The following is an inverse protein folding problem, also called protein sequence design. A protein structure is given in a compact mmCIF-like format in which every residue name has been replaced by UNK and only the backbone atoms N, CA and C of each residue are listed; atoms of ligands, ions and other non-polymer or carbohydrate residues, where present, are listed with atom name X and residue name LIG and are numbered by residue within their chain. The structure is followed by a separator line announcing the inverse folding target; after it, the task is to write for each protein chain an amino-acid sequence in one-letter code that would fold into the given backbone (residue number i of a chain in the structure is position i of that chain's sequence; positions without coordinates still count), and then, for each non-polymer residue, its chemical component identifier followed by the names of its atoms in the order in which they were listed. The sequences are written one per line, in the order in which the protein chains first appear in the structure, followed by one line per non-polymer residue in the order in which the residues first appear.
data_IF_366281788363
#
_entry.id   IF_366281788363
#
_cell.length_a   1.000
_cell.length_b   1.000
_cell.length_c   1.000
_cell.angle_alpha   90.00
_cell.angle_beta   90.00
_cell.angle_gamma   90.00
#
_symmetry.space_group_name_H-M   'P 1'
#
loop_
_entity.id
_entity.type
_entity.pdbx_description
1 polymer ?
#
# COMPACT_ATOMS: atom_id res chain seq x y z
N UNK A 1 -25.37 18.42 48.49
CA UNK A 1 -25.65 18.88 47.13
C UNK A 1 -25.99 17.80 46.42
N UNK A 2 -27.21 17.81 46.32
CA UNK A 2 -28.04 16.34 45.92
C UNK A 2 -27.12 16.65 44.51
N UNK A 3 -26.52 15.65 43.80
CA UNK A 3 -25.68 15.41 42.42
C UNK A 3 -27.49 14.82 41.46
N UNK A 4 -27.62 15.50 40.66
CA UNK A 4 -29.26 14.61 40.16
C UNK A 4 -28.32 13.63 38.86
N UNK A 5 -29.37 12.56 38.95
CA UNK A 5 -28.93 11.37 38.00
C UNK A 5 -28.52 11.53 36.76
N UNK A 6 -29.02 12.48 36.37
CA UNK A 6 -28.88 12.76 34.85
C UNK A 6 -27.09 13.24 34.84
N UNK A 7 -26.80 14.18 35.67
CA UNK A 7 -25.65 14.32 35.33
C UNK A 7 -24.57 12.60 35.53
N UNK A 8 -24.53 12.01 36.44
CA UNK A 8 -24.32 10.37 36.51
C UNK A 8 -23.71 10.06 34.75
N UNK A 9 -25.48 9.91 34.58
CA UNK A 9 -25.38 9.39 33.30
C UNK A 9 -24.74 9.83 32.08
N UNK A 10 -24.59 11.39 31.80
CA UNK A 10 -23.93 11.90 31.03
C UNK A 10 -22.38 11.50 31.44
N UNK A 11 -21.62 12.02 32.44
CA UNK A 11 -20.30 11.30 33.02
C UNK A 11 -20.22 9.67 32.56
N UNK A 12 -20.85 8.87 33.02
CA UNK A 12 -20.48 7.67 32.39
C UNK A 12 -20.89 7.64 30.61
N UNK A 13 -21.28 7.82 29.94
CA UNK A 13 -21.60 8.33 28.16
C UNK A 13 -20.25 8.79 28.11
N UNK A 14 -19.08 9.88 28.76
CA UNK A 14 -18.73 10.90 28.39
C UNK A 14 -17.29 10.08 28.37
N UNK A 15 -16.92 9.35 30.09
CA UNK A 15 -16.12 8.39 29.94
C UNK A 15 -16.35 7.02 28.86
N UNK A 16 -17.15 6.59 28.68
CA UNK A 16 -17.24 5.55 27.77
C UNK A 16 -16.71 5.84 26.42
N UNK A 17 -17.13 7.05 25.64
CA UNK A 17 -17.09 7.51 24.67
C UNK A 17 -15.25 8.16 24.62
N UNK A 18 -14.87 8.39 25.59
CA UNK A 18 -13.55 8.89 25.83
C UNK A 18 -12.67 7.55 25.42
N UNK A 19 -12.67 6.50 25.86
CA UNK A 19 -12.13 5.08 25.87
C UNK A 19 -12.02 4.63 24.26
N UNK A 20 -13.23 5.42 23.65
CA UNK A 20 -13.07 4.92 21.71
C UNK A 20 -11.89 6.18 21.13
N UNK A 21 -10.71 5.62 21.71
CA UNK A 21 -9.58 6.81 20.59
C UNK A 21 -9.22 5.74 19.39
N UNK A 22 -10.02 5.71 18.12
CA UNK A 22 -9.51 5.21 17.02
C UNK A 22 -8.13 6.12 16.85
N UNK A 23 -7.17 5.03 16.55
CA UNK A 23 -6.10 5.41 15.85
C UNK A 23 -6.17 6.50 14.38
N UNK A 24 -5.94 7.27 14.18
CA UNK A 24 -6.69 8.02 12.95
C UNK A 24 -5.47 7.60 12.14
N UNK A 25 -6.46 7.33 11.12
CA UNK A 25 -5.75 6.82 9.66
C UNK A 25 -4.65 7.78 9.28
N UNK A 26 -3.78 7.27 8.65
CA UNK A 26 -2.54 7.82 8.23
C UNK A 26 -3.53 9.04 6.80
N UNK A 27 -3.00 10.35 7.00
CA UNK A 27 -3.52 11.44 6.03
C UNK A 27 -2.58 10.73 4.79
N UNK A 28 -3.05 10.96 3.48
CA UNK A 28 -2.79 10.80 2.41
C UNK A 28 -2.29 12.05 1.49
N UNK A 29 -1.42 11.98 0.48
CA UNK A 29 -1.49 12.91 -0.17
C UNK A 29 -0.52 11.90 -1.86
N UNK A 30 -0.84 12.99 -2.62
CA UNK A 30 -0.34 12.59 -4.01
C UNK A 30 0.92 13.13 -4.05
N UNK A 31 2.26 12.87 -4.12
CA UNK A 31 3.31 13.87 -4.04
C UNK A 31 3.98 14.16 -5.73
N UNK A 32 4.51 15.15 -5.86
CA UNK A 32 4.77 15.84 -6.92
C UNK A 32 5.37 14.40 -8.42
N UNK A 33 5.93 13.50 -8.07
CA UNK A 33 5.95 12.33 -9.09
C UNK A 33 4.17 11.77 -9.56
N UNK A 34 3.29 11.83 -8.72
CA UNK A 34 2.52 11.01 -8.62
C UNK A 34 2.41 9.98 -8.15
N UNK A 35 2.81 9.92 -7.20
CA UNK A 35 3.32 8.60 -6.11
C UNK A 35 1.62 9.06 -4.90
N UNK A 36 1.34 7.90 -5.09
CA UNK A 36 0.72 8.08 -3.07
C UNK A 36 1.18 7.98 -2.04
N UNK A 37 1.55 8.56 -1.31
CA UNK A 37 2.28 8.50 -0.28
C UNK A 37 0.91 8.98 1.28
N UNK A 38 1.74 8.17 2.46
CA UNK A 38 1.41 9.19 3.76
C UNK A 38 1.89 10.65 3.67
N UNK A 39 1.21 11.20 4.52
CA UNK A 39 1.71 12.72 4.84
C UNK A 39 2.47 12.28 6.09
N UNK A 40 3.83 12.59 6.15
CA UNK A 40 4.89 12.34 7.44
C UNK A 40 5.63 14.10 7.67
N UNK A 41 5.78 13.71 8.70
CA UNK A 41 6.64 15.63 8.87
C UNK A 41 7.69 15.60 8.34
N UNK A 42 8.28 17.19 8.16
CA UNK A 42 9.22 17.46 7.11
C UNK A 42 9.51 17.02 6.19
N UNK A 43 10.35 16.33 5.63
CA UNK A 43 10.41 15.70 4.00
C UNK A 43 10.86 14.69 3.51
N UNK A 44 10.33 13.54 4.82
CA UNK A 44 9.92 12.35 5.16
C UNK A 44 9.05 12.27 3.50
N UNK A 45 9.79 11.62 2.68
CA UNK A 45 8.69 10.24 2.32
C UNK A 45 8.48 8.89 2.25
N UNK A 46 9.42 8.26 3.46
CA UNK A 46 8.83 7.29 4.25
C UNK A 46 8.54 7.49 5.54
N UNK A 47 7.10 6.16 5.76
CA UNK A 47 7.00 6.60 7.14
C UNK A 47 8.00 6.48 8.64
N UNK A 48 8.38 7.03 9.34
CA UNK A 48 9.51 6.25 10.36
C UNK A 48 9.32 4.88 10.56
N UNK A 49 10.48 4.39 11.02
CA UNK A 49 9.95 2.76 11.04
C UNK A 49 9.05 2.75 12.62
N UNK A 50 8.46 1.64 12.92
CA UNK A 50 7.04 1.69 13.48
C UNK A 50 6.22 2.58 14.45
N UNK A 51 6.26 3.86 13.46
CA UNK A 51 5.32 4.51 13.38
C UNK A 51 3.81 4.26 13.45
N UNK A 52 3.32 3.33 12.94
CA UNK A 52 1.85 2.55 12.57
C UNK A 52 1.52 1.32 12.71
N UNK A 53 2.63 0.56 13.31
CA UNK A 53 2.41 -0.87 14.00
C UNK A 53 0.85 -0.70 14.90
N UNK A 54 1.07 -0.17 15.48
CA UNK A 54 -0.17 -0.40 16.65
C UNK A 54 -1.52 0.10 15.63
N UNK A 55 -1.33 0.72 14.50
CA UNK A 55 -2.95 0.93 13.72
C UNK A 55 -2.79 -0.11 12.89
N UNK A 56 -1.42 -0.57 12.12
CA UNK A 56 -1.53 -2.00 11.59
C UNK A 56 -2.59 -3.07 12.26
N UNK A 57 -2.04 -3.28 13.97
CA UNK A 57 -2.46 -4.58 14.59
C UNK A 57 -3.70 -4.15 14.22
N UNK A 58 -4.53 -2.67 14.77
CA UNK A 58 -6.22 -2.50 14.69
C UNK A 58 -6.29 -2.80 13.53
N UNK A 59 -6.00 -2.11 12.04
CA UNK A 59 -6.41 -3.13 10.95
C UNK A 59 -6.78 -4.34 10.65
N UNK A 60 -5.52 -5.50 11.34
CA UNK A 60 -5.27 -6.74 11.06
C UNK A 60 -6.66 -7.25 11.92
N UNK A 61 -7.18 -6.69 13.08
CA UNK A 61 -8.37 -7.27 14.36
C UNK A 61 -9.38 -6.68 13.39
N UNK A 62 -9.46 -5.65 12.93
CA UNK A 62 -10.75 -5.25 11.68
C UNK A 62 -11.05 -6.72 10.31
N UNK A 63 -10.31 -7.26 10.04
CA UNK A 63 -10.14 -7.06 9.12
C UNK A 63 -10.20 -9.12 9.22
N UNK A 64 -9.68 -9.51 10.56
CA UNK A 64 -10.07 -10.24 10.89
C UNK A 64 -11.98 -10.72 11.43
N UNK A 65 -12.23 -9.80 12.09
CA UNK A 65 -13.66 -9.27 12.30
C UNK A 65 -14.40 -9.75 10.77
N UNK A 66 -14.05 -8.49 10.19
CA UNK A 66 -14.78 -7.99 8.86
C UNK A 66 -13.78 -8.09 7.39
N UNK A 67 -13.66 -9.05 6.88
CA UNK A 67 -12.53 -9.18 5.48
C UNK A 67 -13.29 -8.68 4.91
N UNK A 68 -14.34 -7.70 4.60
CA UNK A 68 -14.54 -7.40 3.58
C UNK A 68 -14.32 -5.57 3.58
N UNK A 69 -13.93 -5.47 4.51
CA UNK A 69 -13.71 -4.06 4.91
C UNK A 69 -12.60 -3.34 4.19
N UNK A 70 -13.16 -2.52 2.97
CA UNK A 70 -12.58 -1.98 2.16
C UNK A 70 -11.05 -1.00 2.79
N UNK A 71 -11.74 -0.13 3.56
CA UNK A 71 -10.63 0.95 4.47
C UNK A 71 -9.72 0.27 4.93
N UNK A 72 -9.76 -0.60 5.83
CA UNK A 72 -9.09 -1.35 6.36
C UNK A 72 -8.17 -2.22 5.19
N UNK A 73 -8.15 -3.08 4.50
CA UNK A 73 -7.61 -3.62 2.92
C UNK A 73 -7.25 -2.76 2.75
N UNK A 74 -7.51 -1.36 2.18
CA UNK A 74 -6.58 0.10 1.86
C UNK A 74 -5.32 0.36 2.72
N UNK A 75 -5.64 0.83 3.56
CA UNK A 75 -4.96 1.41 4.27
C UNK A 75 -3.83 0.38 5.07
N UNK A 76 -4.53 -0.74 5.36
CA UNK A 76 -3.02 -2.32 5.37
C UNK A 76 -2.35 -2.07 4.55
N UNK A 77 -2.81 -2.13 2.95
CA UNK A 77 -2.12 -2.10 1.72
C UNK A 77 -1.36 -1.01 1.98
N UNK A 78 -1.88 -0.10 1.92
CA UNK A 78 -0.85 1.62 1.97
C UNK A 78 0.46 1.25 3.01
N UNK A 79 0.15 1.06 4.27
CA UNK A 79 0.97 0.48 5.06
C UNK A 79 2.38 -0.38 4.45
N UNK A 80 1.74 -2.10 4.31
CA UNK A 80 2.90 -2.06 4.08
C UNK A 80 3.43 -2.22 2.68
N UNK A 81 2.73 -1.24 1.89
CA UNK A 81 3.76 -0.90 0.17
C UNK A 81 4.34 0.45 1.02
N UNK A 82 4.22 1.46 1.67
CA UNK A 82 4.79 2.49 2.29
C UNK A 82 6.46 1.80 3.03
N UNK A 83 6.56 0.73 3.78
CA UNK A 83 7.48 0.16 4.20
C UNK A 83 8.80 -0.23 3.45
N UNK A 84 7.35 -0.97 2.28
CA UNK A 84 8.37 -1.71 1.32
C UNK A 84 8.96 -1.48 -0.10
N UNK A 85 8.42 -0.40 -0.29
CA UNK A 85 9.05 0.08 -1.20
C UNK A 85 10.34 0.68 -1.78
N UNK A 86 10.72 0.75 -2.85
CA UNK A 86 12.16 1.08 -2.93
C UNK A 86 12.95 1.56 -2.23
N UNK A 87 12.40 2.50 -2.44
CA UNK A 87 12.71 3.97 -1.69
C UNK A 87 13.06 3.52 0.06
N UNK A 88 12.24 3.03 0.41
CA UNK A 88 12.67 2.14 2.21
C UNK A 88 13.75 1.20 2.18
N UNK A 89 13.80 0.52 0.85
CA UNK A 89 14.34 -0.59 0.87
C UNK A 89 14.70 -1.36 -0.43
N UNK A 90 16.09 -0.54 -0.82
CA UNK A 90 16.56 -0.23 -1.94
C UNK A 90 17.12 -1.80 -2.81
N UNK A 91 17.55 -2.81 -1.83
CA UNK A 91 17.75 -3.68 -2.69
C UNK A 91 16.88 -4.81 -2.42
N UNK A 92 16.74 -5.39 -4.20
CA UNK A 92 15.88 -6.24 -4.80
C UNK A 92 15.28 -7.24 -3.87
N UNK A 93 15.98 -7.68 -2.78
CA UNK A 93 16.10 -8.99 -1.83
C UNK A 93 16.10 -8.51 -0.38
N UNK A 94 15.41 -7.26 -0.09
CA UNK A 94 15.77 -7.30 1.27
C UNK A 94 14.62 -8.36 2.03
N UNK A 95 15.00 -9.02 3.03
CA UNK A 95 14.21 -10.32 3.99
C UNK A 95 12.36 -9.41 4.10
N UNK A 96 11.73 -10.22 3.96
CA UNK A 96 10.39 -9.88 4.46
C UNK A 96 9.96 -8.57 3.64
N UNK A 97 10.42 -7.92 2.61
CA UNK A 97 10.16 -7.33 1.60
C UNK A 97 9.26 -7.96 0.48
N UNK A 98 9.42 -8.72 0.25
CA UNK A 98 8.70 -9.31 -0.86
C UNK A 98 7.18 -9.94 -0.18
N UNK A 99 7.33 -10.76 0.44
CA UNK A 99 6.20 -11.27 1.34
C UNK A 99 5.09 -10.35 1.85
N UNK A 100 5.64 -8.84 2.59
CA UNK A 100 4.50 -7.65 2.79
C UNK A 100 4.50 -6.85 1.47
N UNK A 101 5.44 -7.17 0.28
CA UNK A 101 4.59 -6.33 -0.65
C UNK A 101 3.32 -7.30 -1.59
N UNK A 102 3.29 -8.38 -1.52
CA UNK A 102 2.69 -9.93 -1.99
C UNK A 102 1.24 -9.49 -1.21
N UNK A 103 1.19 -9.16 0.75
CA UNK A 103 0.67 -9.09 1.36
C UNK A 103 0.18 -8.19 0.48
N UNK A 104 0.21 -6.55 0.60
CA UNK A 104 -0.09 -5.05 0.27
C UNK A 104 -0.76 -5.56 -1.21
N UNK A 105 -0.50 -6.45 -2.00
CA UNK A 105 -0.94 -6.89 -3.58
C UNK A 105 -2.62 -7.23 -3.31
N UNK A 106 -2.49 -8.49 -2.42
CA UNK A 106 -3.52 -9.37 -1.81
C UNK A 106 -4.49 -8.37 -1.81
N UNK A 107 -4.26 -7.63 -0.53
CA UNK A 107 -5.34 -6.64 0.23
C UNK A 107 -5.56 -5.69 -0.79
N UNK A 108 -4.97 -5.07 -1.85
CA UNK A 108 -6.09 -3.45 -2.58
C UNK A 108 -6.42 -4.59 -3.82
N UNK A 109 -5.65 -5.76 -4.28
CA UNK A 109 -6.60 -6.31 -5.43
C UNK A 109 -8.24 -7.05 -4.79
N UNK A 110 -7.89 -7.24 -3.28
CA UNK A 110 -9.21 -7.56 -2.57
C UNK A 110 -10.51 -6.13 -2.71
N UNK A 111 -9.71 -5.16 -2.54
CA UNK A 111 -10.63 -3.84 -1.86
C UNK A 111 -11.33 -3.43 -3.32
N UNK A 112 -10.37 -3.79 -4.43
CA UNK A 112 -10.87 -3.29 -5.53
C UNK A 112 -12.34 -4.31 -6.22
N UNK A 113 -11.65 -5.49 -6.11
CA UNK A 113 -12.47 -6.57 -6.22
C UNK A 113 -13.99 -6.47 -5.79
N UNK A 114 -13.94 -5.88 -4.00
CA UNK A 114 -14.96 -5.70 -3.59
C UNK A 114 -15.75 -4.51 -4.11
N UNK A 115 -15.29 -3.55 -5.08
CA UNK A 115 -16.08 -2.49 -5.44
C UNK A 115 -15.25 -1.04 -4.82
N UNK A 116 -14.44 -0.98 -4.00
CA UNK A 116 -13.89 0.11 -3.68
C UNK A 116 -13.16 0.98 -5.39
N UNK A 117 -14.05 2.25 -5.67
CA UNK A 117 -13.57 2.60 -6.55
C UNK A 117 -12.95 3.80 -5.97
N UNK A 118 -12.46 4.16 -5.03
CA UNK A 118 -11.39 5.48 -4.57
C UNK A 118 -10.23 5.60 -5.76
N UNK A 119 -10.02 6.52 -6.13
CA UNK A 119 -8.78 6.93 -7.51
C UNK A 119 -7.55 6.21 -6.33
N UNK A 120 -7.29 6.54 -5.44
CA UNK A 120 -6.08 6.33 -4.67
C UNK A 120 -5.86 4.49 -4.72
N UNK A 121 -7.04 4.27 -4.20
CA UNK A 121 -6.65 2.35 -4.01
C UNK A 121 -6.38 2.00 -5.57
N UNK A 122 -6.71 2.95 -7.03
CA UNK A 122 -5.78 2.30 -7.81
C UNK A 122 -5.04 2.64 -8.14
N UNK A 123 -4.43 4.16 -7.85
CA UNK A 123 -3.47 4.59 -7.66
C UNK A 123 -2.04 3.45 -7.22
N UNK A 124 -2.76 2.91 -5.97
CA UNK A 124 -1.56 1.99 -4.56
C UNK A 124 -1.71 0.61 -5.97
N UNK A 125 -2.62 0.51 -6.37
CA UNK A 125 -2.56 -0.84 -6.93
C UNK A 125 -1.49 -1.04 -7.77
N UNK A 126 -1.53 0.49 -8.90
CA UNK A 126 -0.46 0.35 -10.02
C UNK A 126 1.12 0.28 -9.40
N UNK A 127 1.43 1.09 -8.23
CA UNK A 127 2.17 1.03 -7.79
C UNK A 127 2.97 0.49 -6.82
N UNK A 128 2.24 -1.01 -6.35
CA UNK A 128 2.52 -2.05 -5.59
C UNK A 128 2.90 -2.85 -6.61
N UNK A 129 2.12 -2.95 -8.16
CA UNK A 129 2.75 -3.80 -9.17
C UNK A 129 4.38 -3.14 -10.12
N UNK A 130 4.77 -2.34 -9.53
CA UNK A 130 5.96 -1.53 -10.24
C UNK A 130 6.31 -1.76 -9.14
N UNK A 131 6.51 -2.21 -7.81
CA UNK A 131 7.65 -2.04 -6.94
C UNK A 131 8.04 -3.90 -6.75
N UNK A 132 6.19 -4.92 -7.24
CA UNK A 132 6.78 -6.16 -7.45
C UNK A 132 7.74 -6.34 -8.64
N UNK A 133 7.53 -6.25 -9.82
CA UNK A 133 8.63 -5.84 -10.89
C UNK A 133 9.62 -5.46 -10.31
N UNK A 134 10.05 -4.15 -10.12
CA UNK A 134 11.31 -3.88 -9.67
C UNK A 134 12.30 -5.41 -8.56
N UNK A 135 11.32 -5.80 -8.23
CA UNK A 135 11.74 -6.98 -7.18
C UNK A 135 12.27 -8.26 -7.75
N UNK A 136 11.74 -8.39 -9.05
CA UNK A 136 12.53 -9.28 -10.13
C UNK A 136 12.78 -9.10 -11.11
N UNK A 137 13.27 -7.48 -11.19
CA UNK A 137 14.01 -7.08 -12.48
C UNK A 137 15.61 -7.53 -12.75
N UNK A 138 16.29 -8.14 -11.40
CA UNK A 138 17.64 -8.22 -11.06
C UNK A 138 18.16 -9.59 -12.04
N UNK A 139 19.68 -9.48 -12.33
CA UNK A 139 19.85 -10.51 -13.36
C UNK A 139 20.68 -11.62 -11.69
N UNK A 140 20.16 -12.69 -11.39
CA UNK A 140 20.53 -13.09 -10.36
C UNK A 140 21.03 -14.45 -11.13
N UNK A 141 21.17 -14.75 -12.28
CA UNK A 141 21.77 -16.32 -12.90
C UNK A 141 23.08 -16.70 -12.30
N UNK A 142 23.76 -15.77 -11.29
CA UNK A 142 24.75 -16.27 -10.31
C UNK A 142 24.47 -17.06 -9.37
N UNK A 143 23.12 -16.51 -8.49
CA UNK A 143 22.42 -17.07 -7.19
C UNK A 143 21.97 -18.47 -7.42
N UNK A 144 20.62 -18.23 -8.62
CA UNK A 144 19.76 -19.02 -9.29
C UNK A 144 20.05 -20.38 -10.03
N UNK A 145 19.31 -21.44 -10.19
CA UNK A 145 19.28 -21.99 -10.97
C UNK A 145 18.52 -21.42 -12.34
N UNK A 146 18.86 -22.18 -13.38
CA UNK A 146 18.15 -21.93 -14.77
C UNK A 146 16.11 -21.82 -14.87
N UNK A 147 16.13 -22.90 -13.93
CA UNK A 147 15.03 -22.94 -14.01
C UNK A 147 13.58 -21.93 -12.79
N UNK A 148 14.72 -21.51 -11.98
CA UNK A 148 14.12 -20.21 -10.98
C UNK A 148 14.42 -18.83 -11.90
N UNK A 149 14.98 -18.30 -12.50
CA UNK A 149 15.49 -17.75 -13.33
C UNK A 149 14.05 -17.58 -14.45
N UNK A 150 13.90 -18.73 -14.60
CA UNK A 150 12.40 -18.70 -15.77
C UNK A 150 11.31 -18.49 -15.02
N UNK A 151 11.37 -19.07 -13.87
CA UNK A 151 10.12 -18.18 -12.74
C UNK A 151 10.42 -17.14 -12.46
N UNK A 152 10.86 -16.66 -12.32
CA UNK A 152 11.50 -15.14 -11.63
C UNK A 152 11.15 -14.16 -13.08
N UNK A 153 11.78 -14.19 -14.34
CA UNK A 153 11.30 -14.02 -15.67
C UNK A 153 9.70 -13.39 -15.48
N UNK A 154 9.27 -15.12 -15.28
CA UNK A 154 7.63 -14.90 -15.59
C UNK A 154 6.62 -14.30 -14.57
N UNK A 155 7.34 -13.86 -13.26
CA UNK A 155 6.50 -13.00 -12.56
C UNK A 155 7.36 -11.66 -12.82
N UNK A 156 8.17 -11.13 -13.53
CA UNK A 156 8.32 -9.78 -13.83
C UNK A 156 7.81 -9.07 -15.21
N UNK A 157 7.41 -10.33 -16.00
CA UNK A 157 7.44 -10.28 -16.98
C UNK A 157 4.96 -10.08 -16.73
N UNK A 158 4.94 -10.59 -15.62
CA UNK A 158 3.49 -10.76 -15.39
C UNK A 158 3.22 -9.22 -14.55
N UNK A 159 3.95 -8.78 -13.54
CA UNK A 159 4.03 -7.67 -12.78
C UNK A 159 4.27 -6.34 -13.54
N UNK A 160 4.86 -6.57 -15.00
CA UNK A 160 5.25 -5.51 -16.10
C UNK A 160 3.92 -4.93 -16.21
N UNK A 161 3.25 -6.32 -17.03
CA UNK A 161 1.76 -6.43 -17.70
C UNK A 161 0.69 -5.73 -16.96
N UNK A 162 0.74 -5.80 -15.95
CA UNK A 162 -0.34 -5.53 -14.74
C UNK A 162 -0.34 -3.86 -14.15
N UNK A 163 1.17 -3.63 -14.07
CA UNK A 163 1.29 -2.06 -13.75
C UNK A 163 0.96 -1.34 -14.99
N UNK A 164 1.61 -1.90 -16.14
CA UNK A 164 1.40 -0.70 -17.29
C UNK A 164 -0.07 -0.88 -17.89
N UNK A 165 -0.63 -1.73 -17.89
CA UNK A 165 -2.46 -2.04 -17.78
C UNK A 165 -2.85 -1.34 -16.69
N UNK A 166 -2.64 -0.72 -15.56
CA UNK A 166 -3.25 -0.15 -14.38
C UNK A 166 -2.95 1.38 -14.88
N UNK A 167 -1.27 1.81 -14.53
CA UNK A 167 -1.02 3.02 -15.30
C UNK A 167 -2.27 3.72 -16.63
N UNK A 168 -2.19 2.82 -17.51
CA UNK A 168 -3.07 2.93 -18.63
C UNK A 168 -4.78 3.25 -18.54
N UNK A 169 -5.05 2.65 -17.32
CA UNK A 169 -6.46 2.95 -16.49
C UNK A 169 -6.65 4.23 -15.69
N UNK A 170 -5.49 4.75 -15.06
CA UNK A 170 -5.27 5.65 -14.68
C UNK A 170 -5.18 6.85 -15.47
N UNK A 171 -4.98 6.69 -16.81
CA UNK A 171 -4.59 7.91 -17.79
C UNK A 171 -6.09 8.03 -17.39
N UNK A 172 -6.59 7.43 -17.65
CA UNK A 172 -8.22 7.46 -18.85
C UNK A 172 -9.08 7.91 -17.56
N UNK A 173 -8.63 7.92 -15.80
CA UNK A 173 -9.66 8.75 -15.26
C UNK A 173 -8.80 10.14 -14.60
N UNK A 174 -7.60 10.42 -14.94
CA UNK A 174 -6.88 11.46 -14.72
C UNK A 174 -5.89 11.42 -15.77
N UNK A 175 -6.44 11.94 -16.96
CA UNK A 175 -5.99 12.08 -17.95
C UNK A 175 -4.71 13.88 -17.83
N UNK A 176 -5.27 14.46 -16.86
CA UNK A 176 -4.30 15.98 -16.56
C UNK A 176 -2.49 15.53 -16.27
N UNK A 177 -2.91 14.08 -15.59
CA UNK A 177 -1.23 13.84 -14.70
C UNK A 177 -1.00 12.62 -16.05
N UNK A 178 -1.31 12.22 -16.81
CA UNK A 178 -1.08 11.20 -18.07
C UNK A 178 0.91 11.52 -18.35
N UNK A 179 1.49 12.61 -18.74
CA UNK A 179 2.94 12.25 -18.53
C UNK A 179 3.69 11.62 -17.49
N UNK A 180 3.00 11.84 -16.01
CA UNK A 180 3.62 11.02 -15.00
C UNK A 180 2.97 9.67 -15.03
N UNK A 181 1.72 9.28 -15.49
CA UNK A 181 1.57 8.10 -15.63
C UNK A 181 2.20 6.93 -16.46
N UNK A 182 2.74 7.39 -17.67
CA UNK A 182 3.34 7.56 -18.70
C UNK A 182 5.17 6.71 -18.01
N UNK A 183 5.15 7.49 -17.42
CA UNK A 183 6.49 7.60 -16.95
C UNK A 183 6.99 6.65 -15.98
N UNK A 184 5.53 6.00 -15.40
CA UNK A 184 5.87 5.07 -14.43
C UNK A 184 5.42 3.40 -15.09
N UNK A 185 5.31 3.30 -16.30
CA UNK A 185 5.29 2.02 -17.15
C UNK A 185 6.70 1.63 -17.07
N UNK A 186 6.88 0.36 -17.56
CA UNK A 186 8.00 -0.90 -17.50
C UNK A 186 8.11 -0.64 -18.87
N UNK A 187 9.09 -0.66 -19.60
CA UNK A 187 9.12 -1.12 -20.98
C UNK A 187 10.47 -1.50 -21.36
N UNK A 188 11.16 -1.78 -20.23
CA UNK A 188 12.60 -2.70 -20.55
C UNK A 188 12.44 -3.83 -20.13
N UNK A 189 13.02 -4.72 -21.04
CA UNK A 189 12.94 -6.26 -20.64
C UNK A 189 13.79 -6.54 -19.86
N UNK A 190 13.82 -8.06 -19.60
CA UNK A 190 14.10 -8.71 -18.66
C UNK A 190 15.69 -9.37 -18.74
N UNK A 191 16.89 -9.24 -18.11
CA UNK A 191 16.68 -8.44 -16.85
C UNK A 191 17.23 -7.25 -16.87
N UNK A 192 16.78 -6.11 -16.32
CA UNK A 192 16.57 -4.75 -15.86
C UNK A 192 18.53 -4.37 -16.32
N UNK A 193 18.98 -4.29 -16.89
CA UNK A 193 20.65 -3.83 -16.83
C UNK A 193 20.65 -2.24 -16.48
#
# INVERSE_FOLDING_TARGET
MKIKSYTIILFIILVIISQISFSQLPLTKIDVNGDLRTIESGMLIVPPKNKYDKLIDSLDKNLKRNPSDTTSLFYSALLYYSYNQMIAEPAQRTKGTLESLTTAKDMIEKAIQIKMTDFRAHLLRAQIYRELCYRFSGDESWMFKAGEIAMRRKLFENYKDKNNKYYTHLIKIDGSKEYLYNKKRITSDYPIK
#
